data_IF_426775891679
#
_entry.id   IF_426775891679
#
_cell.length_a   1.000
_cell.length_b   1.000
_cell.length_c   1.000
_cell.angle_alpha   90.00
_cell.angle_beta   90.00
_cell.angle_gamma   90.00
#
_symmetry.space_group_name_H-M   'P 1'
#
loop_
_entity.id
_entity.type
_entity.pdbx_description
1 polymer ?
#
# COMPACT_ATOMS: atom_id res chain seq x y z
N UNK A 1 21.25 -12.29 16.97
CA UNK A 1 20.23 -12.72 16.07
C UNK A 1 20.78 -13.93 15.18
N UNK A 2 20.56 -15.17 14.59
CA UNK A 2 20.98 -16.19 13.68
C UNK A 2 19.86 -16.02 12.45
N UNK A 3 20.40 -16.56 11.46
CA UNK A 3 20.11 -16.67 10.25
C UNK A 3 18.41 -17.77 10.57
N UNK A 4 17.44 -17.66 10.57
CA UNK A 4 15.90 -18.20 10.76
C UNK A 4 15.43 -17.65 10.00
N UNK A 5 13.98 -18.63 9.80
CA UNK A 5 12.52 -17.93 9.43
C UNK A 5 11.59 -17.51 11.37
N UNK A 6 11.64 -16.75 11.21
CA UNK A 6 10.96 -15.93 12.58
C UNK A 6 9.58 -14.85 12.22
N UNK A 7 9.04 -14.63 13.63
CA UNK A 7 8.50 -13.20 13.62
C UNK A 7 9.01 -12.10 13.54
N UNK A 8 10.58 -11.75 13.44
CA UNK A 8 10.81 -10.63 13.38
C UNK A 8 10.43 -9.58 12.49
N UNK A 9 10.57 -8.61 12.43
CA UNK A 9 10.59 -7.15 11.22
C UNK A 9 11.69 -7.46 10.47
N UNK A 10 12.34 -7.30 11.42
CA UNK A 10 14.36 -7.28 10.67
C UNK A 10 14.55 -8.72 10.88
N UNK A 11 15.52 -8.89 9.84
CA UNK A 11 16.17 -10.58 9.49
C UNK A 11 17.50 -9.99 10.52
N UNK A 12 18.39 -11.58 10.28
CA UNK A 12 19.59 -11.41 10.80
C UNK A 12 20.46 -10.45 10.41
N UNK A 13 20.54 -10.27 9.37
CA UNK A 13 21.25 -8.61 8.49
C UNK A 13 20.43 -7.23 9.10
N UNK A 14 19.49 -7.37 9.75
CA UNK A 14 18.78 -6.18 9.92
C UNK A 14 18.88 -5.48 8.56
N UNK A 15 17.94 -6.50 7.67
CA UNK A 15 16.99 -6.02 6.86
C UNK A 15 15.76 -5.77 6.69
N UNK A 16 15.26 -4.90 6.47
CA UNK A 16 13.76 -4.88 6.49
C UNK A 16 12.36 -5.73 6.01
N UNK A 17 11.73 -6.76 6.55
CA UNK A 17 10.97 -7.54 5.97
C UNK A 17 9.48 -6.45 5.55
N UNK A 18 8.36 -7.03 4.51
CA UNK A 18 7.19 -6.29 4.34
C UNK A 18 6.58 -5.95 5.86
N UNK A 19 6.96 -6.86 6.71
CA UNK A 19 5.93 -5.91 7.70
C UNK A 19 6.54 -5.86 8.97
N UNK A 20 7.70 -4.62 8.54
CA UNK A 20 8.41 -3.26 9.02
C UNK A 20 7.71 -2.53 8.47
N UNK A 21 7.37 -2.25 7.00
CA UNK A 21 6.71 -1.52 6.87
C UNK A 21 5.52 -1.06 6.92
N UNK A 22 4.59 -2.80 7.46
CA UNK A 22 3.01 -2.86 7.57
C UNK A 22 2.97 -1.96 9.19
N UNK A 23 4.05 -2.61 10.23
CA UNK A 23 4.21 -2.07 11.59
C UNK A 23 4.53 -0.27 11.30
N UNK A 24 5.67 0.53 10.26
CA UNK A 24 5.36 1.60 10.75
C UNK A 24 4.72 2.72 10.15
N UNK A 25 3.47 1.97 9.24
CA UNK A 25 2.36 2.87 9.05
C UNK A 25 1.47 2.39 10.17
N UNK A 26 1.08 1.70 10.74
CA UNK A 26 0.16 0.90 11.26
C UNK A 26 0.66 1.74 13.09
N UNK A 27 2.11 2.63 13.06
CA UNK A 27 2.41 3.36 13.93
C UNK A 27 2.52 5.18 13.89
N UNK A 28 1.84 5.22 12.53
CA UNK A 28 2.00 6.60 12.54
C UNK A 28 0.84 7.52 13.29
N UNK A 29 0.92 8.18 14.09
CA UNK A 29 0.50 9.33 14.74
C UNK A 29 -1.04 9.44 14.16
N UNK A 30 -1.35 9.39 12.92
CA UNK A 30 -2.73 9.82 12.56
C UNK A 30 -2.98 8.55 11.69
N UNK A 31 -3.86 7.51 11.68
CA UNK A 31 -4.27 6.42 10.83
C UNK A 31 -5.40 6.34 10.51
N UNK A 32 -5.61 5.68 9.13
CA UNK A 32 -6.91 5.70 8.74
C UNK A 32 -7.39 4.14 8.69
N UNK A 33 -8.27 3.36 9.87
CA UNK A 33 -8.56 1.93 9.48
C UNK A 33 -10.00 1.47 9.23
N UNK A 34 -9.83 0.15 8.03
CA UNK A 34 -10.83 0.54 7.83
C UNK A 34 -11.04 -1.41 8.79
N UNK A 35 -12.22 -0.83 9.62
CA UNK A 35 -12.99 -1.71 11.09
C UNK A 35 -13.65 -3.30 10.08
N UNK A 36 -13.15 -4.47 9.75
CA UNK A 36 -13.73 -5.70 9.58
C UNK A 36 -15.02 -5.86 10.15
N UNK A 37 -14.52 -5.64 11.51
CA UNK A 37 -16.09 -6.00 12.15
C UNK A 37 -16.95 -4.99 12.62
N UNK A 38 -16.38 -3.87 13.01
CA UNK A 38 -17.50 -3.02 12.55
C UNK A 38 -18.09 -2.34 11.34
N UNK A 39 -17.24 -2.54 10.17
CA UNK A 39 -17.70 -1.96 8.89
C UNK A 39 -17.85 -0.38 8.97
N UNK A 40 -16.67 -0.04 9.26
CA UNK A 40 -16.63 1.42 9.10
C UNK A 40 -15.45 1.62 8.76
N UNK A 41 -14.86 3.01 8.48
CA UNK A 41 -13.52 3.77 8.52
C UNK A 41 -13.59 4.66 9.95
N UNK A 42 -12.82 4.36 10.35
CA UNK A 42 -12.10 4.93 11.69
C UNK A 42 -10.73 6.10 11.36
N UNK A 43 -10.86 6.85 11.53
CA UNK A 43 -9.55 8.02 11.19
C UNK A 43 -9.24 8.35 13.16
N UNK A 44 -8.01 8.01 13.26
CA UNK A 44 -7.80 7.91 14.28
C UNK A 44 -6.31 9.27 14.53
N UNK A 45 -6.54 10.19 15.12
CA UNK A 45 -5.24 11.36 15.66
C UNK A 45 -4.49 11.13 16.79
N UNK A 46 -3.63 10.60 16.68
CA UNK A 46 -2.86 10.77 18.29
C UNK A 46 -1.81 11.75 18.35
N UNK A 47 -2.22 13.08 17.21
CA UNK A 47 -1.36 14.02 17.65
C UNK A 47 -2.03 15.11 18.57
N UNK A 48 -1.41 16.38 18.92
CA UNK A 48 -1.45 16.78 19.82
C UNK A 48 -2.36 18.21 19.04
N UNK A 49 -2.43 18.54 17.90
CA UNK A 49 -3.51 19.02 16.60
C UNK A 49 -3.95 18.60 16.40
N UNK A 50 -5.01 19.43 15.30
CA UNK A 50 -6.31 18.77 15.05
C UNK A 50 -5.89 18.07 13.37
N UNK A 51 -6.51 17.22 13.41
CA UNK A 51 -6.36 16.96 12.05
C UNK A 51 -7.55 17.36 10.85
N UNK A 52 -6.91 18.24 9.95
CA UNK A 52 -8.41 18.76 9.24
C UNK A 52 -7.30 18.67 7.40
N UNK A 53 -8.08 17.85 6.96
CA UNK A 53 -7.68 17.07 5.35
C UNK A 53 -9.54 16.73 4.31
N UNK A 54 -9.04 16.75 3.32
CA UNK A 54 -9.89 16.09 2.37
C UNK A 54 -10.09 14.68 2.06
N UNK A 55 -11.17 13.98 2.75
CA UNK A 55 -10.89 12.51 2.90
C UNK A 55 -11.34 11.93 1.73
N UNK A 56 -10.67 11.74 0.23
CA UNK A 56 -10.99 10.49 -0.77
C UNK A 56 -11.16 8.96 -0.73
N UNK A 57 -11.79 9.09 -1.30
CA UNK A 57 -12.77 7.39 -1.27
C UNK A 57 -12.71 6.69 -2.21
N UNK A 58 -12.22 5.80 -2.76
CA UNK A 58 -12.81 4.98 -3.78
C UNK A 58 -13.63 3.46 -3.65
N UNK A 59 -14.61 3.06 -4.00
CA UNK A 59 -15.10 1.73 -3.90
C UNK A 59 -14.47 1.52 -5.15
N UNK A 60 -14.09 0.25 -5.18
CA UNK A 60 -13.17 -0.61 -6.47
C UNK A 60 -13.71 -2.01 -5.84
N UNK A 61 -14.12 -2.32 -7.84
CA UNK A 61 -14.63 -3.55 -7.81
C UNK A 61 -13.37 -4.86 -8.05
N UNK A 62 -14.17 -5.70 -8.18
CA UNK A 62 -13.34 -7.40 -8.14
C UNK A 62 -12.49 -7.00 -9.60
N UNK A 63 -12.81 -6.14 -10.71
CA UNK A 63 -12.02 -6.27 -11.94
C UNK A 63 -11.22 -5.37 -11.79
N UNK A 64 -10.95 -4.35 -10.56
CA UNK A 64 -10.21 -3.12 -10.45
C UNK A 64 -10.79 -2.10 -10.98
N UNK A 65 -12.04 -1.75 -11.47
CA UNK A 65 -12.95 -1.18 -12.40
C UNK A 65 -13.36 -0.23 -10.67
N UNK A 66 -13.18 1.23 -10.62
CA UNK A 66 -13.52 2.02 -9.98
C UNK A 66 -15.00 2.26 -9.82
N UNK A 67 -15.81 1.60 -8.75
CA UNK A 67 -17.07 1.31 -9.41
C UNK A 67 -17.74 3.19 -8.59
N UNK A 68 -16.94 3.69 -7.42
CA UNK A 68 -17.48 4.63 -6.69
C UNK A 68 -16.51 5.48 -6.29
N UNK A 69 -16.75 6.94 -6.46
CA UNK A 69 -15.42 7.66 -5.86
C UNK A 69 -16.35 8.98 -5.00
N UNK A 70 -15.52 9.35 -3.89
CA UNK A 70 -16.25 10.04 -3.37
C UNK A 70 -15.46 11.02 -2.45
N UNK A 71 -15.84 12.30 -2.03
CA UNK A 71 -14.75 12.75 -1.08
C UNK A 71 -15.85 14.07 -0.10
N UNK A 72 -15.14 14.00 1.11
CA UNK A 72 -15.56 14.92 2.24
C UNK A 72 -14.29 15.51 3.18
N UNK A 73 -14.64 17.13 3.34
CA UNK A 73 -13.81 17.84 4.73
C UNK A 73 -14.44 16.42 5.98
N UNK A 74 -13.15 16.54 6.90
CA UNK A 74 -13.06 15.65 7.97
C UNK A 74 -12.48 17.02 8.76
N UNK A 75 -12.69 16.32 10.36
CA UNK A 75 -11.76 17.85 11.39
C UNK A 75 -11.61 16.06 12.29
N UNK A 76 -10.76 16.24 12.76
CA UNK A 76 -10.29 15.26 13.86
C UNK A 76 -9.50 15.85 15.03
N UNK A 77 -10.67 16.32 16.08
CA UNK A 77 -9.89 16.49 16.80
C UNK A 77 -8.43 15.96 18.02
N UNK A 78 -7.06 16.69 18.66
CA UNK A 78 -6.21 16.05 19.29
C UNK A 78 -6.65 15.23 19.89
N UNK A 79 -5.50 13.77 19.57
CA UNK A 79 -6.03 12.60 20.66
C UNK A 79 -7.04 11.66 20.73
N UNK A 80 -8.02 12.12 19.46
CA UNK A 80 -9.34 11.54 19.45
C UNK A 80 -9.60 10.99 18.28
N UNK A 81 -10.52 9.81 18.00
CA UNK A 81 -10.71 9.15 16.67
C UNK A 81 -12.38 10.07 16.52
N UNK A 82 -12.46 9.47 14.96
CA UNK A 82 -13.92 9.46 14.22
C UNK A 82 -14.45 8.24 13.55
N UNK A 83 -15.18 8.26 13.53
CA UNK A 83 -15.71 6.81 12.60
C UNK A 83 -17.06 7.47 11.86
N UNK A 84 -16.73 6.81 10.64
CA UNK A 84 -18.20 6.57 9.79
C UNK A 84 -18.40 5.17 8.87
N UNK A 85 -19.70 4.92 9.01
CA UNK A 85 -20.29 3.85 8.39
C UNK A 85 -20.32 3.83 6.90
N UNK A 86 -20.05 3.19 6.38
CA UNK A 86 -19.49 2.48 4.68
C UNK A 86 -21.03 3.54 4.00
N UNK A 87 -22.21 3.50 4.33
CA UNK A 87 -22.99 4.04 3.84
C UNK A 87 -23.31 5.55 3.68
N UNK A 88 -22.68 6.01 5.03
CA UNK A 88 -22.42 7.36 5.49
C UNK A 88 -21.10 8.33 3.78
N UNK A 89 -20.53 7.10 3.35
CA UNK A 89 -19.46 7.37 2.76
C UNK A 89 -19.70 6.95 1.20
N UNK A 90 -20.59 6.41 0.88
CA UNK A 90 -20.56 5.88 -0.32
C UNK A 90 -22.15 5.50 -0.97
N UNK A 91 -22.57 6.11 -1.89
CA UNK A 91 -24.22 6.45 -2.50
C UNK A 91 -24.45 4.64 -2.43
N UNK A 92 -23.64 3.32 -2.98
CA UNK A 92 -23.96 2.08 -3.33
C UNK A 92 -24.71 1.89 -2.68
N UNK A 93 -25.65 1.24 -2.97
CA UNK A 93 -26.62 0.53 -2.41
C UNK A 93 -25.93 -1.06 -2.32
N UNK A 94 -26.66 -1.56 -0.95
CA UNK A 94 -25.58 -3.00 -0.76
C UNK A 94 -24.51 -3.21 -0.86
N UNK A 95 -23.46 -1.55 -0.23
CA UNK A 95 -21.96 -1.60 -0.29
C UNK A 95 -21.37 -2.97 0.09
N UNK A 96 -21.40 -3.51 0.92
CA UNK A 96 -21.55 -4.96 2.06
C UNK A 96 -21.73 -6.40 0.83
N UNK A 97 -22.47 -6.33 0.06
CA UNK A 97 -22.16 -7.12 -0.89
C UNK A 97 -21.21 -7.47 -2.04
N UNK A 98 -20.61 -5.91 -2.33
CA UNK A 98 -19.99 -5.80 -3.43
C UNK A 98 -18.43 -6.82 -3.56
N UNK A 99 -17.87 -7.49 -3.98
CA UNK A 99 -16.73 -7.83 -4.11
C UNK A 99 -15.85 -6.70 -4.63
N UNK A 100 -14.95 -6.34 -3.99
CA UNK A 100 -14.28 -5.58 -4.04
C UNK A 100 -13.11 -4.87 -3.22
N UNK A 101 -12.61 -3.66 -3.25
CA UNK A 101 -12.13 -3.28 -2.37
C UNK A 101 -12.25 -1.65 -2.01
N UNK A 102 -12.29 -1.29 -0.48
CA UNK A 102 -12.50 0.02 -0.11
C UNK A 102 -11.13 0.74 0.08
N UNK A 103 -10.99 1.81 -0.50
CA UNK A 103 -9.74 2.69 -0.45
C UNK A 103 -9.88 3.97 -0.27
N UNK A 104 -9.22 4.55 1.22
CA UNK A 104 -9.30 5.78 1.79
C UNK A 104 -7.87 6.46 2.13
N UNK A 105 -8.10 7.78 1.59
CA UNK A 105 -7.12 8.77 1.21
C UNK A 105 -6.88 9.94 2.17
N UNK A 106 -6.25 10.33 3.13
CA UNK A 106 -6.62 11.94 3.49
C UNK A 106 -4.93 11.84 3.93
N UNK A 107 -4.43 13.50 3.52
CA UNK A 107 -3.24 13.97 3.39
C UNK A 107 -2.36 12.28 2.41
N UNK A 108 -1.09 12.55 3.36
CA UNK A 108 -0.53 11.50 3.27
C UNK A 108 -0.59 10.02 3.43
N UNK A 109 -1.83 9.28 3.74
CA UNK A 109 -1.95 8.44 4.32
C UNK A 109 -3.21 8.17 3.48
N UNK A 110 -2.47 6.74 2.97
CA UNK A 110 -3.62 5.93 2.30
C UNK A 110 -3.99 4.59 2.90
N UNK A 111 -4.94 4.00 2.77
CA UNK A 111 -5.59 2.78 3.95
C UNK A 111 -5.99 2.04 2.16
N UNK A 112 -6.58 0.53 2.42
CA UNK A 112 -7.44 -0.19 1.59
C UNK A 112 -7.38 -1.70 2.24
N UNK A 113 -8.53 -2.22 2.19
CA UNK A 113 -8.99 -3.36 2.76
C UNK A 113 -10.35 -4.00 1.48
N UNK A 114 -9.85 -5.11 1.25
CA UNK A 114 -11.30 -6.20 0.46
C UNK A 114 -12.52 -5.49 1.69
N UNK A 115 -13.43 -5.62 1.10
CA UNK A 115 -14.45 -5.56 1.35
C UNK A 115 -15.03 -6.53 2.01
N UNK A 116 -15.18 -7.77 1.34
CA UNK A 116 -15.48 -9.05 2.21
C UNK A 116 -14.16 -9.54 2.74
N UNK A 117 -14.74 -10.69 3.94
CA UNK A 117 -13.44 -11.29 5.09
C UNK A 117 -13.25 -12.78 4.35
N UNK A 118 -13.97 -12.95 2.87
CA UNK A 118 -13.45 -14.62 2.36
C UNK A 118 -11.91 -13.98 1.82
N UNK A 119 -11.41 -15.01 1.52
CA UNK A 119 -9.75 -14.97 0.54
C UNK A 119 -10.11 -14.04 -0.75
N UNK A 120 -9.63 -13.98 -1.29
CA UNK A 120 -9.34 -12.94 -2.65
C UNK A 120 -9.40 -14.14 -3.53
N UNK A 121 -10.37 -14.28 -4.27
CA UNK A 121 -10.48 -15.35 -5.41
C UNK A 121 -10.35 -14.70 -6.72
N UNK A 122 -10.34 -13.92 -7.31
CA UNK A 122 -10.18 -13.31 -8.70
C UNK A 122 -9.86 -11.81 -8.64
N UNK A 123 -9.06 -10.96 -8.64
CA UNK A 123 -8.59 -9.56 -9.02
C UNK A 123 -7.91 -9.17 -10.39
N UNK A 124 -8.19 -8.23 -10.93
CA UNK A 124 -7.34 -8.15 -12.15
C UNK A 124 -6.05 -8.01 -12.28
N UNK A 125 -5.07 -8.84 -13.43
CA UNK A 125 -3.75 -9.02 -13.77
C UNK A 125 -3.32 -7.92 -12.98
N UNK A 126 -1.84 -8.49 -12.66
CA UNK A 126 -0.75 -7.71 -12.33
C UNK A 126 -0.33 -6.64 -13.88
N UNK A 127 -0.57 -5.78 -13.73
CA UNK A 127 -0.50 -5.28 -14.93
C UNK A 127 0.41 -3.38 -14.63
N UNK A 128 1.33 -3.47 -14.33
CA UNK A 128 2.45 -2.21 -14.21
C UNK A 128 3.30 -1.93 -15.12
N UNK A 129 3.26 -0.73 -15.36
CA UNK A 129 4.42 -0.26 -16.10
C UNK A 129 5.39 0.51 -15.42
N UNK A 130 6.53 -0.23 -15.86
CA UNK A 130 8.06 0.59 -14.81
C UNK A 130 8.61 0.94 -15.69
N UNK A 131 9.44 2.26 -14.74
CA UNK A 131 10.76 2.75 -15.71
C UNK A 131 11.42 2.82 -14.35
N UNK A 132 12.71 2.25 -14.24
CA UNK A 132 13.92 2.07 -13.96
C UNK A 132 14.86 3.80 -14.23
N UNK A 133 15.43 4.14 -13.21
CA UNK A 133 16.87 5.12 -13.35
C UNK A 133 17.95 4.72 -12.49
N UNK A 134 19.00 4.33 -12.88
CA UNK A 134 19.89 4.40 -11.99
C UNK A 134 20.75 5.27 -11.90
N UNK A 135 21.31 5.57 -10.75
CA UNK A 135 22.24 6.57 -10.04
C UNK A 135 22.66 6.36 -8.96
N UNK A 136 24.24 6.07 -9.24
CA UNK A 136 25.01 5.43 -8.80
C UNK A 136 24.50 4.26 -8.07
N UNK A 137 24.39 4.17 -6.77
CA UNK A 137 23.85 2.55 -5.91
C UNK A 137 22.31 2.87 -5.87
N UNK A 138 21.76 3.82 -6.49
CA UNK A 138 20.17 3.89 -5.97
C UNK A 138 19.77 3.54 -7.50
N UNK A 139 18.44 3.19 -7.49
CA UNK A 139 17.83 2.88 -8.39
C UNK A 139 16.14 3.88 -8.09
N UNK A 140 15.86 5.14 -9.19
CA UNK A 140 14.50 5.28 -8.84
C UNK A 140 13.58 4.73 -9.67
N UNK A 141 11.97 4.08 -9.22
CA UNK A 141 11.31 3.58 -10.09
C UNK A 141 10.37 4.37 -10.09
N UNK A 142 9.93 4.62 -11.38
CA UNK A 142 8.20 4.90 -11.73
C UNK A 142 7.09 3.82 -11.97
N UNK A 143 6.43 3.85 -11.26
CA UNK A 143 5.54 2.65 -11.06
C UNK A 143 4.16 3.37 -11.59
N UNK A 144 3.69 2.61 -12.97
CA UNK A 144 2.18 3.14 -13.19
C UNK A 144 1.47 2.17 -12.84
N UNK A 145 0.30 2.63 -12.44
CA UNK A 145 -1.09 1.06 -12.54
C UNK A 145 -1.60 1.22 -13.57
N UNK A 146 -2.05 0.24 -14.54
CA UNK A 146 -2.71 0.12 -15.33
C UNK A 146 -4.10 -0.56 -15.32
N UNK A 147 -4.25 -1.48 -13.47
CA UNK A 147 -5.21 -1.93 -12.80
C UNK A 147 -5.37 -1.41 -11.78
N UNK A 148 -6.24 -1.18 -10.78
CA UNK A 148 -5.81 -1.57 -9.50
C UNK A 148 -5.27 -2.57 -8.81
N UNK A 149 -4.13 -1.60 -8.47
CA UNK A 149 -3.04 -2.94 -7.89
C UNK A 149 -2.68 -2.71 -6.26
N UNK A 150 -3.05 -3.85 -5.57
CA UNK A 150 -2.71 -3.79 -3.90
C UNK A 150 -1.47 -4.67 -3.80
N UNK A 151 -1.04 -4.24 -2.49
CA UNK A 151 0.14 -4.40 -2.03
C UNK A 151 1.44 -4.55 -2.71
N UNK A 152 1.24 -3.77 -4.19
CA UNK A 152 2.93 -3.24 -4.91
C UNK A 152 3.77 -3.19 -3.72
N UNK A 153 4.68 -3.93 -4.01
CA UNK A 153 6.02 -4.24 -3.27
C UNK A 153 7.41 -4.37 -4.39
N UNK A 154 8.32 -4.02 -4.02
CA UNK A 154 9.60 -3.81 -4.82
C UNK A 154 10.56 -5.06 -4.27
N UNK A 155 10.89 -5.70 -4.39
CA UNK A 155 11.77 -7.24 -3.56
C UNK A 155 13.27 -7.32 -3.67
N UNK A 156 14.08 -5.87 -3.98
CA UNK A 156 15.24 -6.02 -4.44
C UNK A 156 16.16 -7.23 -3.86
N UNK A 157 16.29 -8.06 -2.68
CA UNK A 157 16.82 -8.65 -2.30
C UNK A 157 16.78 -10.27 -2.34
N UNK A 158 15.75 -10.28 -3.62
CA UNK A 158 15.56 -11.45 -4.71
C UNK A 158 16.77 -11.73 -5.41
N UNK A 159 17.62 -10.47 -5.55
CA UNK A 159 18.77 -10.39 -6.80
C UNK A 159 19.92 -9.86 -6.44
N UNK A 160 19.85 -8.63 -5.55
CA UNK A 160 21.12 -7.89 -4.55
C UNK A 160 22.04 -8.82 -3.63
N UNK A 161 22.83 -8.62 -3.86
CA UNK A 161 24.06 -9.67 -3.02
C UNK A 161 24.21 -8.66 -1.18
N UNK A 162 24.46 -7.54 -1.39
CA UNK A 162 24.48 -6.93 -0.12
C UNK A 162 22.98 -6.09 -0.06
N UNK A 163 23.44 -5.50 1.12
CA UNK A 163 22.10 -4.52 1.80
C UNK A 163 21.47 -3.80 1.09
N UNK A 164 20.22 -3.69 0.70
CA UNK A 164 18.95 -3.06 -0.02
C UNK A 164 18.36 -2.93 0.67
N UNK A 165 17.68 -1.36 0.60
CA UNK A 165 16.66 -0.79 0.85
C UNK A 165 15.64 0.25 0.35
N UNK A 166 14.23 0.27 0.22
CA UNK A 166 13.13 0.69 -0.67
C UNK A 166 12.16 1.81 0.82
N UNK A 167 12.06 2.87 -0.51
CA UNK A 167 11.30 3.55 0.18
C UNK A 167 9.92 3.73 1.16
N UNK A 168 9.45 3.13 0.11
CA UNK A 168 7.92 2.31 0.30
C UNK A 168 7.72 0.55 -0.44
N UNK A 169 6.92 0.18 0.81
CA UNK A 169 6.51 -1.42 0.39
C UNK A 169 4.85 -0.92 0.55
N UNK A 170 4.22 -2.46 0.24
CA UNK A 170 3.00 -2.60 0.38
C UNK A 170 2.02 -1.27 -0.24
N UNK A 171 2.48 -1.28 -1.56
CA UNK A 171 1.27 0.42 -2.10
C UNK A 171 0.41 -0.20 -2.62
N UNK A 172 -1.24 0.61 -2.25
CA UNK A 172 -2.19 0.35 -3.39
C UNK A 172 -2.43 1.47 -4.64
N UNK A 173 -2.39 1.57 -5.72
CA UNK A 173 -2.77 2.62 -7.23
C UNK A 173 -3.87 2.11 -7.05
N UNK A 174 -4.80 2.97 -7.54
CA UNK A 174 -6.04 2.56 -8.46
C UNK A 174 -5.45 2.69 -9.88
N UNK A 175 -6.26 2.83 -10.89
CA UNK A 175 -5.99 2.59 -12.51
C UNK A 175 -5.23 4.30 -12.73
N UNK A 176 -4.44 3.55 -13.39
CA UNK A 176 -3.59 5.18 -13.70
C UNK A 176 -2.94 5.80 -12.92
N UNK A 177 -2.61 5.48 -11.91
CA UNK A 177 -2.04 5.96 -10.76
C UNK A 177 -0.45 5.58 -11.04
N UNK A 178 0.03 6.89 -10.49
CA UNK A 178 1.82 6.59 -10.32
C UNK A 178 2.26 6.72 -9.24
N UNK A 179 3.52 6.27 -8.71
CA UNK A 179 4.24 6.36 -7.73
C UNK A 179 6.12 6.00 -8.02
N UNK A 180 6.86 7.37 -7.44
CA UNK A 180 8.39 7.21 -7.82
C UNK A 180 8.96 6.41 -6.14
N UNK A 181 9.55 5.14 -6.83
CA UNK A 181 9.56 4.27 -5.22
C UNK A 181 11.60 4.58 -5.54
N UNK A 182 11.92 5.00 -4.19
CA UNK A 182 13.59 4.81 -4.07
C UNK A 182 14.21 3.42 -3.68
N UNK A 183 15.02 2.79 -4.48
CA UNK A 183 15.71 2.13 -3.82
C UNK A 183 17.13 1.76 -3.80
N UNK A 184 17.57 1.93 -2.15
CA UNK A 184 19.49 2.54 -1.99
C UNK A 184 19.95 1.02 -1.81
N UNK A 185 20.54 0.72 -2.61
CA UNK A 185 21.94 -0.05 -2.63
C UNK A 185 23.47 0.46 -2.05
N UNK A 186 23.58 -1.10 -1.40
CA UNK A 186 25.21 -0.41 -0.73
C UNK A 186 26.23 -0.62 -2.08
N UNK A 187 26.12 -0.67 -2.93
CA UNK A 187 27.37 -0.32 -3.65
C UNK A 187 26.40 -0.43 -5.40
N UNK A 188 27.38 0.19 -6.62
CA UNK A 188 26.89 0.03 -7.76
C UNK A 188 26.23 -1.05 -8.91
N UNK A 189 26.70 -2.07 -8.56
CA UNK A 189 26.83 -3.18 -8.93
C UNK A 189 25.04 -3.72 -8.77
N UNK A 190 24.68 -4.11 -7.86
CA UNK A 190 23.85 -4.55 -7.11
C UNK A 190 22.38 -3.20 -7.31
N UNK A 191 22.62 -2.56 -7.68
CA UNK A 191 21.82 -1.09 -8.33
C UNK A 191 21.49 -1.23 -9.80
N UNK A 192 22.43 -1.79 -10.63
CA UNK A 192 22.46 -2.04 -12.12
C UNK A 192 22.04 -3.68 -12.06
N UNK A 193 22.48 -4.55 -11.38
CA UNK A 193 21.49 -5.92 -11.31
C UNK A 193 20.13 -5.71 -11.04
N UNK A 194 19.43 -4.87 -9.91
CA UNK A 194 18.34 -4.54 -9.55
C UNK A 194 17.36 -4.05 -10.57
N UNK A 195 18.30 -3.09 -11.12
CA UNK A 195 17.62 -1.90 -12.46
C UNK A 195 16.98 -3.03 -13.23
N UNK A 196 17.92 -3.97 -13.86
CA UNK A 196 17.95 -5.33 -14.82
C UNK A 196 16.84 -5.74 -14.45
N UNK A 197 16.56 -6.37 -13.42
CA UNK A 197 15.28 -7.40 -13.49
C UNK A 197 13.97 -6.75 -11.95
N UNK A 198 14.14 -5.40 -12.63
CA UNK A 198 13.06 -4.76 -11.68
C UNK A 198 11.70 -5.58 -12.27
N UNK A 199 11.37 -5.98 -13.11
CA UNK A 199 10.12 -6.57 -13.80
C UNK A 199 10.07 -7.79 -12.59
N UNK A 200 10.73 -8.59 -12.25
CA UNK A 200 11.21 -10.21 -11.96
C UNK A 200 10.63 -9.86 -10.77
N UNK A 201 11.08 -8.72 -9.45
CA UNK A 201 11.22 -8.74 -8.40
C UNK A 201 10.23 -7.29 -8.06
N UNK A 202 9.34 -6.64 -9.02
CA UNK A 202 7.91 -5.97 -8.38
C UNK A 202 6.86 -7.39 -8.84
N UNK A 203 6.29 -7.23 -7.43
CA UNK A 203 5.03 -7.95 -6.66
C UNK A 203 4.20 -7.39 -6.33
N UNK A 204 2.57 -7.81 -6.45
CA UNK A 204 1.87 -7.69 -5.77
C UNK A 204 0.73 -8.43 -5.51
N UNK A 205 -0.72 -8.10 -4.81
CA UNK A 205 -1.65 -9.30 -4.92
C UNK A 205 -1.85 -9.93 -6.23
N UNK A 206 -2.17 -8.99 -6.80
CA UNK A 206 -2.67 -9.60 -7.86
C UNK A 206 -1.80 -10.14 -8.61
N UNK A 207 -0.75 -10.35 -8.43
CA UNK A 207 0.68 -10.97 -9.43
C UNK A 207 0.38 -12.64 -8.29
N UNK A 208 -0.03 -12.54 -7.16
CA UNK A 208 -0.35 -13.63 -6.55
C UNK A 208 -1.09 -14.69 -7.07
N UNK A 209 -2.51 -13.90 -7.37
CA UNK A 209 -3.35 -14.40 -7.85
C UNK A 209 -3.76 -15.01 -9.40
N UNK A 210 -2.59 -14.80 -10.08
CA UNK A 210 -2.56 -15.11 -11.12
C UNK A 210 -1.22 -15.67 -11.67
#
# INVERSE_FOLDING_TARGET
>A
MWPAISWAVLDSASSRKLSWYAMREAYRPQVLHFSGKERKLILINDSDTEWHDMLNLHLVGKQGEVIEQSSREVIVAPRSQSSYVLGELFNTADIHAIDGYLVAELGAIRTSRRMWDAPVDAVCAHNVALLERVEGNRVQVLVEAKCFTHELSLLPELVALDRVTVSAERITLLPGESINIEIECSNAEDAKKVASQIEEITWSLNRLMN
#
